data_IF_955250116692
#
_entry.id   IF_955250116692
#
_cell.length_a   1.000
_cell.length_b   1.000
_cell.length_c   1.000
_cell.angle_alpha   90.00
_cell.angle_beta   90.00
_cell.angle_gamma   90.00
#
_symmetry.space_group_name_H-M   'P 1'
#
loop_
_entity.id
_entity.type
_entity.pdbx_description
1 polymer ?
2 non-polymer ?
3 water ?
#
# COMPACT_ATOMS: atom_id res chain seq x y z
N UNK A 24 -10.45 -6.62 -6.09
CA UNK A 24 -9.01 -6.42 -6.44
C UNK A 24 -8.68 -4.91 -6.50
N UNK A 25 -7.40 -4.52 -6.24
CA UNK A 25 -6.95 -3.13 -6.39
C UNK A 25 -6.23 -2.92 -7.73
N UNK A 26 -6.32 -1.72 -8.28
CA UNK A 26 -5.75 -1.45 -9.60
C UNK A 26 -5.17 -0.03 -9.65
N UNK A 27 -3.97 0.11 -10.21
CA UNK A 27 -3.30 1.41 -10.29
C UNK A 27 -3.98 2.39 -11.25
N UNK A 28 -4.42 3.53 -10.72
CA UNK A 28 -5.03 4.59 -11.52
C UNK A 28 -3.95 5.62 -11.93
N UNK A 29 -3.02 5.91 -11.02
CA UNK A 29 -1.92 6.82 -11.27
C UNK A 29 -0.69 6.32 -10.54
N UNK A 30 0.49 6.62 -11.08
CA UNK A 30 1.78 6.24 -10.48
C UNK A 30 2.85 7.31 -10.71
N UNK A 31 3.63 7.63 -9.69
CA UNK A 31 4.68 8.63 -9.84
C UNK A 31 5.83 8.43 -8.86
N UNK A 32 7.00 8.94 -9.21
CA UNK A 32 8.11 8.88 -8.30
C UNK A 32 8.16 10.21 -7.56
N UNK A 33 8.25 10.14 -6.24
CA UNK A 33 8.33 11.31 -5.41
C UNK A 33 9.80 11.37 -4.99
N UNK A 34 10.52 12.38 -5.48
CA UNK A 34 11.93 12.53 -5.15
C UNK A 34 12.12 12.81 -3.67
N UNK A 35 11.24 13.64 -3.12
CA UNK A 35 11.31 14.01 -1.71
C UNK A 35 11.42 12.79 -0.79
N UNK A 36 10.48 11.86 -0.93
CA UNK A 36 10.46 10.66 -0.09
C UNK A 36 11.10 9.43 -0.75
N UNK A 37 11.68 9.60 -1.93
CA UNK A 37 12.31 8.50 -2.65
C UNK A 37 11.38 7.30 -2.83
N UNK A 38 10.07 7.55 -2.94
CA UNK A 38 9.10 6.46 -3.13
C UNK A 38 8.31 6.62 -4.42
N UNK A 39 7.72 5.51 -4.87
CA UNK A 39 6.82 5.54 -6.00
C UNK A 39 5.43 5.54 -5.39
N UNK A 40 4.68 6.64 -5.52
CA UNK A 40 3.31 6.72 -4.97
C UNK A 40 2.29 6.26 -6.00
N UNK A 41 1.47 5.28 -5.61
CA UNK A 41 0.46 4.68 -6.48
C UNK A 41 -0.96 4.95 -5.97
N UNK A 42 -1.74 5.67 -6.76
CA UNK A 42 -3.12 5.97 -6.42
C UNK A 42 -4.01 4.85 -6.95
N UNK A 43 -4.53 4.04 -6.04
CA UNK A 43 -5.39 2.93 -6.43
C UNK A 43 -6.76 3.44 -6.83
N UNK A 44 -7.34 2.73 -7.80
CA UNK A 44 -8.62 3.09 -8.40
C UNK A 44 -9.78 3.00 -7.42
N UNK A 45 -9.59 2.21 -6.36
CA UNK A 45 -10.58 2.08 -5.30
C UNK A 45 -10.48 3.18 -4.23
N UNK A 46 -9.68 4.21 -4.47
CA UNK A 46 -9.51 5.31 -3.52
C UNK A 46 -8.31 5.21 -2.58
N UNK A 47 -7.69 4.04 -2.44
CA UNK A 47 -6.54 3.90 -1.53
C UNK A 47 -5.25 4.33 -2.19
N UNK A 48 -4.15 4.29 -1.41
CA UNK A 48 -2.82 4.69 -1.87
C UNK A 48 -1.75 3.72 -1.37
N UNK A 49 -0.85 3.33 -2.27
CA UNK A 49 0.25 2.42 -1.93
C UNK A 49 1.57 3.07 -2.33
N UNK A 50 2.54 3.08 -1.41
CA UNK A 50 3.86 3.65 -1.69
C UNK A 50 4.91 2.60 -1.41
N UNK A 51 5.85 2.43 -2.33
CA UNK A 51 6.97 1.49 -2.14
C UNK A 51 8.26 2.14 -2.58
N UNK A 52 9.37 1.87 -1.87
CA UNK A 52 10.66 2.38 -2.31
C UNK A 52 11.14 1.52 -3.46
N UNK A 53 11.18 2.07 -4.68
CA UNK A 53 11.50 1.31 -5.89
C UNK A 53 12.90 0.67 -5.95
N UNK A 54 13.89 1.22 -5.23
CA UNK A 54 15.24 0.62 -5.26
C UNK A 54 15.32 -0.71 -4.53
N UNK A 55 14.24 -1.13 -3.87
CA UNK A 55 14.16 -2.46 -3.26
C UNK A 55 13.62 -3.48 -4.28
N UNK A 56 13.16 -2.98 -5.44
CA UNK A 56 12.56 -3.82 -6.48
C UNK A 56 13.59 -4.30 -7.48
N UNK A 57 13.39 -5.53 -7.94
CA UNK A 57 14.30 -6.15 -8.89
C UNK A 57 14.28 -5.43 -10.23
N UNK A 58 15.46 -4.96 -10.62
CA UNK A 58 15.64 -4.26 -11.88
C UNK A 58 15.77 -2.77 -11.74
N UNK A 59 15.55 -2.23 -10.53
CA UNK A 59 15.63 -0.79 -10.27
C UNK A 59 16.66 -0.41 -9.18
N UNK A 60 17.43 -1.38 -8.69
CA UNK A 60 18.39 -1.10 -7.61
C UNK A 60 19.34 0.06 -7.88
N UNK A 61 19.73 0.24 -9.14
CA UNK A 61 20.68 1.28 -9.51
C UNK A 61 20.15 2.43 -10.33
N UNK A 62 18.84 2.50 -10.53
CA UNK A 62 18.25 3.57 -11.33
C UNK A 62 18.36 4.93 -10.65
N UNK A 63 18.45 5.99 -11.44
CA UNK A 63 18.53 7.34 -10.89
C UNK A 63 17.14 7.91 -10.68
N UNK A 64 17.04 8.96 -9.89
CA UNK A 64 15.75 9.63 -9.68
C UNK A 64 15.13 9.90 -11.04
N UNK A 65 15.88 10.56 -11.93
CA UNK A 65 15.40 10.84 -13.29
C UNK A 65 14.80 9.60 -13.93
N UNK A 66 15.54 8.50 -13.92
CA UNK A 66 15.04 7.27 -14.53
C UNK A 66 13.80 6.72 -13.85
N UNK A 67 13.68 6.91 -12.54
CA UNK A 67 12.53 6.38 -11.80
C UNK A 67 11.22 7.07 -12.17
N UNK A 68 11.29 8.35 -12.53
CA UNK A 68 10.11 9.12 -12.94
C UNK A 68 9.41 8.61 -14.18
N UNK A 69 10.07 7.79 -14.97
CA UNK A 69 9.48 7.26 -16.19
C UNK A 69 8.37 6.23 -15.95
N UNK A 70 8.05 5.95 -14.69
CA UNK A 70 7.06 4.93 -14.37
C UNK A 70 5.77 5.16 -15.13
N UNK A 71 5.21 4.06 -15.64
CA UNK A 71 3.97 4.01 -16.41
C UNK A 71 3.10 2.86 -15.93
N UNK A 72 1.79 2.97 -16.13
CA UNK A 72 0.85 1.92 -15.75
C UNK A 72 0.49 1.11 -17.00
N UNK A 73 0.66 -0.20 -16.91
CA UNK A 73 0.29 -1.11 -18.00
C UNK A 73 -0.49 -2.29 -17.41
N UNK A 74 -1.18 -3.04 -18.26
CA UNK A 74 -2.08 -4.11 -17.81
C UNK A 74 -3.39 -3.38 -17.59
N UNK A 75 -4.50 -4.08 -17.37
CA UNK A 75 -5.75 -3.38 -17.07
C UNK A 75 -5.31 -2.26 -16.09
N UNK A 76 -4.42 -2.62 -15.17
CA UNK A 76 -3.77 -1.66 -14.28
C UNK A 76 -3.03 -2.34 -13.13
N UNK A 77 -2.54 -3.56 -13.36
CA UNK A 77 -1.87 -4.34 -12.32
C UNK A 77 -0.35 -4.35 -12.46
N UNK A 78 0.17 -3.62 -13.45
CA UNK A 78 1.61 -3.57 -13.69
C UNK A 78 2.19 -2.17 -13.85
N UNK A 79 3.35 -1.98 -13.22
CA UNK A 79 4.12 -0.75 -13.32
C UNK A 79 5.25 -1.04 -14.31
N UNK A 80 5.42 -0.15 -15.29
CA UNK A 80 6.37 -0.34 -16.38
C UNK A 80 7.34 0.83 -16.51
N UNK A 81 8.59 0.49 -16.84
CA UNK A 81 9.65 1.45 -17.17
C UNK A 81 10.18 1.01 -18.54
N UNK A 82 9.86 1.80 -19.56
CA UNK A 82 10.18 1.50 -20.95
C UNK A 82 11.68 1.35 -21.21
N UNK A 83 12.42 2.46 -21.12
CA UNK A 83 13.85 2.46 -21.40
C UNK A 83 14.60 1.44 -20.55
N UNK A 84 14.31 1.37 -19.26
CA UNK A 84 15.00 0.42 -18.39
C UNK A 84 14.54 -1.01 -18.61
N UNK A 85 13.41 -1.17 -19.28
CA UNK A 85 12.85 -2.51 -19.55
C UNK A 85 12.60 -3.28 -18.24
N UNK A 86 11.84 -2.67 -17.34
CA UNK A 86 11.48 -3.30 -16.08
C UNK A 86 9.96 -3.32 -15.93
N UNK A 87 9.44 -4.46 -15.48
CA UNK A 87 8.01 -4.66 -15.25
C UNK A 87 7.78 -5.25 -13.86
N UNK A 88 7.02 -4.54 -13.03
CA UNK A 88 6.76 -5.00 -11.68
C UNK A 88 5.27 -5.25 -11.57
N UNK A 89 4.90 -6.16 -10.68
CA UNK A 89 3.50 -6.50 -10.43
C UNK A 89 3.02 -5.69 -9.25
N UNK A 90 1.89 -5.00 -9.36
CA UNK A 90 1.35 -4.22 -8.23
C UNK A 90 0.91 -5.16 -7.10
N UNK A 91 0.10 -6.18 -7.45
CA UNK A 91 -0.30 -7.10 -6.38
C UNK A 91 0.90 -7.74 -5.70
N UNK A 92 1.92 -8.08 -6.47
CA UNK A 92 3.15 -8.67 -5.94
C UNK A 92 3.80 -7.72 -4.96
N UNK A 93 3.97 -6.47 -5.38
CA UNK A 93 4.57 -5.44 -4.53
C UNK A 93 3.75 -5.24 -3.26
N UNK A 94 2.43 -5.28 -3.38
CA UNK A 94 1.56 -5.10 -2.21
C UNK A 94 1.59 -6.33 -1.30
N UNK A 95 1.98 -7.48 -1.84
CA UNK A 95 2.10 -8.71 -1.06
C UNK A 95 3.46 -8.77 -0.37
N UNK A 96 4.34 -7.82 -0.68
CA UNK A 96 5.68 -7.80 -0.12
C UNK A 96 6.68 -8.54 -1.00
N UNK A 97 6.30 -8.86 -2.23
CA UNK A 97 7.18 -9.55 -3.16
C UNK A 97 7.86 -8.55 -4.08
N UNK A 98 9.19 -8.44 -3.97
CA UNK A 98 9.96 -7.50 -4.78
C UNK A 98 10.77 -8.12 -5.92
N UNK A 99 10.75 -9.44 -6.04
CA UNK A 99 11.49 -10.07 -7.11
C UNK A 99 11.43 -11.57 -7.05
N UNK A 100 12.14 -12.22 -7.97
CA UNK A 100 12.21 -13.66 -8.03
C UNK A 100 12.95 -14.15 -6.80
N UNK A 101 12.61 -15.34 -6.32
CA UNK A 101 13.29 -15.89 -5.16
C UNK A 101 14.77 -16.11 -5.48
N UNK A 102 15.06 -16.41 -6.74
CA UNK A 102 16.43 -16.57 -7.19
C UNK A 102 17.22 -15.29 -6.96
N UNK A 103 16.59 -14.16 -7.25
CA UNK A 103 17.19 -12.83 -7.10
C UNK A 103 17.37 -12.47 -5.62
N UNK A 104 16.32 -12.66 -4.83
CA UNK A 104 16.41 -12.39 -3.40
C UNK A 104 17.54 -13.19 -2.77
N UNK A 105 17.65 -14.45 -3.16
CA UNK A 105 18.72 -15.32 -2.68
C UNK A 105 20.11 -14.81 -3.08
N UNK A 106 20.23 -14.15 -4.24
CA UNK A 106 21.52 -13.61 -4.70
C UNK A 106 21.78 -12.26 -4.03
N UNK A 107 21.73 -12.26 -2.69
CA UNK A 107 21.96 -11.08 -1.86
C UNK A 107 22.63 -11.47 -0.52
N UNK A 108 23.69 -12.28 -0.61
CA UNK A 108 24.43 -12.77 0.57
C UNK A 108 25.32 -11.67 1.17
N UNK B 23 6.78 -13.64 5.17
CA UNK B 23 6.63 -13.35 3.71
C UNK B 23 5.57 -12.30 3.44
N UNK B 24 5.05 -11.68 4.49
CA UNK B 24 3.91 -10.77 4.39
C UNK B 24 4.23 -9.35 4.86
N UNK B 25 3.55 -8.33 4.29
CA UNK B 25 3.74 -6.98 4.80
C UNK B 25 3.06 -6.89 6.16
N UNK B 26 3.65 -6.17 7.09
CA UNK B 26 3.13 -6.13 8.44
C UNK B 26 3.19 -4.70 9.00
N UNK B 27 2.08 -4.22 9.54
CA UNK B 27 2.03 -2.84 10.03
C UNK B 27 3.00 -2.53 11.16
N UNK B 28 3.88 -1.55 10.94
CA UNK B 28 4.80 -1.09 11.98
C UNK B 28 4.18 0.08 12.73
N UNK B 29 3.44 0.93 12.03
CA UNK B 29 2.79 2.08 12.63
C UNK B 29 1.51 2.35 11.90
N UNK B 30 0.56 2.96 12.61
CA UNK B 30 -0.73 3.31 12.03
C UNK B 30 -1.21 4.58 12.65
N UNK B 31 -1.77 5.49 11.85
CA UNK B 31 -2.35 6.73 12.37
C UNK B 31 -3.49 7.24 11.49
N UNK B 32 -4.27 8.19 12.01
CA UNK B 32 -5.28 8.85 11.19
C UNK B 32 -4.78 10.27 10.92
N UNK B 33 -4.60 10.61 9.64
CA UNK B 33 -4.15 11.92 9.24
C UNK B 33 -5.38 12.78 8.97
N UNK B 34 -5.63 13.75 9.84
CA UNK B 34 -6.80 14.60 9.68
C UNK B 34 -6.71 15.45 8.43
N UNK B 35 -5.51 15.95 8.16
CA UNK B 35 -5.28 16.78 6.99
C UNK B 35 -5.78 16.10 5.71
N UNK B 36 -5.27 14.90 5.43
CA UNK B 36 -5.64 14.16 4.21
C UNK B 36 -6.83 13.23 4.41
N UNK B 37 -7.40 13.20 5.61
CA UNK B 37 -8.54 12.34 5.93
C UNK B 37 -8.29 10.88 5.52
N UNK B 38 -7.13 10.37 5.93
CA UNK B 38 -6.71 9.01 5.63
C UNK B 38 -6.09 8.34 6.84
N UNK B 39 -6.22 7.01 6.87
CA UNK B 39 -5.55 6.18 7.85
C UNK B 39 -4.28 5.77 7.10
N UNK B 40 -3.12 6.17 7.61
CA UNK B 40 -1.84 5.87 6.97
C UNK B 40 -1.15 4.77 7.76
N UNK B 41 -0.86 3.66 7.09
CA UNK B 41 -0.18 2.53 7.70
C UNK B 41 1.22 2.41 7.13
N UNK B 42 2.22 2.47 8.01
CA UNK B 42 3.61 2.35 7.61
C UNK B 42 4.02 0.90 7.80
N UNK B 43 4.21 0.20 6.69
CA UNK B 43 4.57 -1.21 6.75
C UNK B 43 6.03 -1.40 7.15
N UNK B 44 6.30 -2.58 7.69
CA UNK B 44 7.60 -2.91 8.27
C UNK B 44 8.69 -3.13 7.23
N UNK B 45 8.30 -3.24 5.95
CA UNK B 45 9.25 -3.43 4.87
C UNK B 45 9.52 -2.15 4.10
N UNK B 46 9.10 -1.01 4.66
CA UNK B 46 9.33 0.29 4.03
C UNK B 46 8.20 0.79 3.15
N UNK B 47 7.13 0.01 3.02
CA UNK B 47 6.01 0.46 2.20
C UNK B 47 4.97 1.14 3.07
N UNK B 48 4.06 1.84 2.40
CA UNK B 48 2.99 2.57 3.06
C UNK B 48 1.68 2.27 2.35
N UNK B 49 0.62 2.14 3.15
CA UNK B 49 -0.72 1.92 2.64
C UNK B 49 -1.61 2.92 3.35
N UNK B 50 -2.49 3.56 2.60
CA UNK B 50 -3.40 4.55 3.15
C UNK B 50 -4.78 4.25 2.63
N UNK B 51 -5.80 4.50 3.45
CA UNK B 51 -7.18 4.30 3.00
C UNK B 51 -8.10 5.33 3.62
N UNK B 52 -9.09 5.80 2.86
CA UNK B 52 -10.07 6.72 3.44
C UNK B 52 -10.96 5.87 4.32
N UNK B 53 -11.02 6.18 5.62
CA UNK B 53 -11.71 5.34 6.60
C UNK B 53 -13.17 5.07 6.31
N UNK B 54 -13.82 5.96 5.57
CA UNK B 54 -15.22 5.73 5.27
C UNK B 54 -15.42 4.98 3.98
N UNK B 55 -14.55 4.00 3.79
CA UNK B 55 -14.68 2.95 2.79
C UNK B 55 -14.75 1.64 3.60
N UNK B 56 -14.28 1.67 4.85
CA UNK B 56 -14.22 0.50 5.71
C UNK B 56 -15.46 0.32 6.57
N UNK B 57 -16.01 -0.89 6.49
CA UNK B 57 -17.15 -1.31 7.29
C UNK B 57 -16.75 -1.25 8.75
N UNK B 58 -17.50 -0.48 9.53
CA UNK B 58 -17.24 -0.34 10.95
C UNK B 58 -16.89 1.08 11.32
N UNK B 59 -16.17 1.77 10.43
CA UNK B 59 -15.71 3.14 10.69
C UNK B 59 -16.66 4.25 10.24
N UNK B 60 -17.73 3.87 9.54
CA UNK B 60 -18.77 4.81 9.13
C UNK B 60 -19.12 5.74 10.29
N UNK B 61 -19.25 7.03 9.99
CA UNK B 61 -19.64 8.01 10.99
C UNK B 61 -18.78 8.07 12.24
N UNK B 62 -17.53 7.65 12.16
CA UNK B 62 -16.62 7.76 13.30
C UNK B 62 -16.05 9.17 13.26
N UNK B 63 -15.95 9.84 14.39
CA UNK B 63 -15.38 11.19 14.42
C UNK B 63 -13.87 11.13 14.23
N UNK B 64 -13.27 12.28 13.88
CA UNK B 64 -11.82 12.36 13.73
C UNK B 64 -11.21 11.86 15.03
N UNK B 65 -11.66 12.39 16.17
CA UNK B 65 -11.16 11.94 17.49
C UNK B 65 -11.20 10.41 17.62
N UNK B 66 -12.33 9.80 17.25
CA UNK B 66 -12.48 8.34 17.33
C UNK B 66 -11.49 7.61 16.40
N UNK B 67 -11.32 8.12 15.19
CA UNK B 67 -10.39 7.50 14.24
C UNK B 67 -8.93 7.45 14.73
N UNK B 68 -8.47 8.46 15.45
CA UNK B 68 -7.12 8.47 15.99
C UNK B 68 -6.76 7.33 16.88
N UNK B 69 -7.75 6.71 17.49
CA UNK B 69 -7.49 5.66 18.45
C UNK B 69 -6.83 4.40 17.85
N UNK B 70 -6.69 4.36 16.52
CA UNK B 70 -6.16 3.17 15.83
C UNK B 70 -4.91 2.60 16.51
N UNK B 71 -4.89 1.27 16.64
CA UNK B 71 -3.80 0.46 17.23
C UNK B 71 -3.46 -0.71 16.31
N UNK B 72 -2.26 -1.26 16.47
CA UNK B 72 -1.83 -2.42 15.69
C UNK B 72 -1.92 -3.66 16.57
N UNK B 73 -2.54 -4.72 16.05
CA UNK B 73 -2.65 -6.00 16.75
C UNK B 73 -2.39 -7.16 15.79
N UNK B 74 -2.54 -8.39 16.26
CA UNK B 74 -2.16 -9.56 15.47
C UNK B 74 -0.66 -9.53 15.67
N UNK B 75 0.12 -10.04 14.72
CA UNK B 75 1.55 -9.82 14.85
C UNK B 75 1.60 -8.33 14.50
N UNK B 76 1.14 -8.03 13.30
CA UNK B 76 0.96 -6.66 12.84
C UNK B 76 0.04 -6.68 11.63
N UNK B 77 -0.89 -7.64 11.61
CA UNK B 77 -1.80 -7.83 10.49
C UNK B 77 -3.19 -7.22 10.69
N UNK B 78 -3.51 -6.82 11.91
CA UNK B 78 -4.80 -6.22 12.19
C UNK B 78 -4.72 -4.79 12.66
N UNK B 79 -5.72 -3.99 12.27
CA UNK B 79 -5.87 -2.62 12.73
C UNK B 79 -7.01 -2.71 13.74
N UNK B 80 -6.82 -2.11 14.91
CA UNK B 80 -7.78 -2.23 16.00
C UNK B 80 -8.20 -0.89 16.61
N UNK B 81 -9.48 -0.78 16.93
CA UNK B 81 -10.05 0.38 17.64
C UNK B 81 -10.82 -0.20 18.84
N UNK B 82 -10.24 -0.04 20.03
CA UNK B 82 -10.79 -0.59 21.28
C UNK B 82 -12.20 -0.08 21.58
N UNK B 83 -12.36 1.23 21.76
CA UNK B 83 -13.66 1.80 22.12
C UNK B 83 -14.74 1.54 21.07
N UNK B 84 -14.41 1.70 19.79
CA UNK B 84 -15.36 1.43 18.70
C UNK B 84 -15.62 -0.06 18.49
N UNK B 85 -14.73 -0.91 19.00
CA UNK B 85 -14.81 -2.35 18.81
C UNK B 85 -14.84 -2.69 17.31
N UNK B 86 -13.84 -2.20 16.58
CA UNK B 86 -13.68 -2.50 15.17
C UNK B 86 -12.29 -3.11 14.96
N UNK B 87 -12.23 -4.16 14.14
CA UNK B 87 -10.99 -4.86 13.82
C UNK B 87 -10.94 -5.10 12.32
N UNK B 88 -9.98 -4.47 11.65
CA UNK B 88 -9.84 -4.59 10.20
C UNK B 88 -8.60 -5.40 9.84
N UNK B 89 -8.72 -6.26 8.84
CA UNK B 89 -7.60 -7.07 8.35
C UNK B 89 -6.73 -6.26 7.40
N UNK B 90 -5.48 -6.00 7.76
CA UNK B 90 -4.62 -5.20 6.85
C UNK B 90 -4.51 -5.88 5.47
N UNK B 91 -4.26 -7.20 5.45
CA UNK B 91 -4.22 -7.88 4.16
C UNK B 91 -5.54 -7.77 3.38
N UNK B 92 -6.66 -7.82 4.09
CA UNK B 92 -7.98 -7.70 3.47
C UNK B 92 -8.14 -6.33 2.84
N UNK B 93 -7.81 -5.30 3.61
CA UNK B 93 -7.86 -3.92 3.13
C UNK B 93 -6.98 -3.74 1.88
N UNK B 94 -5.74 -4.25 1.93
CA UNK B 94 -4.82 -4.16 0.78
C UNK B 94 -5.24 -5.05 -0.39
N UNK B 95 -6.06 -6.06 -0.12
CA UNK B 95 -6.60 -6.92 -1.16
C UNK B 95 -7.82 -6.25 -1.79
N UNK B 96 -8.32 -5.18 -1.16
CA UNK B 96 -9.49 -4.46 -1.65
C UNK B 96 -10.78 -4.85 -0.95
N UNK B 97 -10.69 -5.66 0.11
CA UNK B 97 -11.86 -6.10 0.85
C UNK B 97 -12.05 -5.18 2.06
N UNK B 98 -13.11 -4.38 2.04
CA UNK B 98 -13.40 -3.42 3.12
C UNK B 98 -14.61 -3.81 3.96
N UNK B 99 -15.22 -4.93 3.63
CA UNK B 99 -16.38 -5.38 4.38
C UNK B 99 -16.94 -6.62 3.74
N UNK B 100 -18.14 -6.98 4.16
CA UNK B 100 -18.80 -8.16 3.63
C UNK B 100 -19.35 -7.87 2.22
N UNK B 101 -19.57 -8.93 1.42
CA UNK B 101 -20.13 -8.78 0.08
C UNK B 101 -21.37 -7.90 0.17
N UNK B 102 -22.25 -8.26 1.10
CA UNK B 102 -23.49 -7.52 1.37
C UNK B 102 -23.20 -6.04 1.61
N UNK B 103 -22.14 -5.77 2.37
CA UNK B 103 -21.77 -4.40 2.71
C UNK B 103 -21.15 -3.57 1.55
N UNK B 104 -20.60 -4.25 0.57
CA UNK B 104 -19.81 -3.56 -0.42
C UNK B 104 -20.70 -3.26 -1.59
N UNK B 105 -21.77 -2.52 -1.33
CA UNK B 105 -22.82 -2.33 -2.29
C UNK B 105 -23.63 -1.10 -1.95
X LIG C 1 -0.86 10.81 -2.21
X LIG C 1 -0.06 11.70 -1.41
X LIG C 1 -1.46 11.59 -3.39
X LIG C 1 -1.21 10.87 -4.60
X LIG D 1 7.11 -8.91 -9.73
X LIG D 1 7.09 -7.49 -9.59
X LIG D 1 6.95 -9.59 -8.37
X LIG D 1 6.65 -8.63 -7.34
#
# INVERSE_FOLDING_TARGET
>A
GXADLTDALIDAALERGRSAHANEPRAAKARYDRSSARVIVDLENGCTFAFPPRLAQGLEGASDDQLCAVEILGQGYGLHWETLDVDLSLPGLMAGIFGTKAWMAKRAEPPPSAAKDAWSNLPR
>B
GXADLTDALIDAALERGRSAHANEPRAAKARYDRSSARVIVDLENGCTFAFPPRLAQGLEGASDDQLCAVEILGQGYGLHWETLDVDLSLPGLMAGIFGTKAWMAKRAEPPPSAAKDAWSNLPR
>C hetero
1 EDO C1 O1 C2 O2
>D hetero
1 EDO C1 O1 C2 O2
#
